data_IF_753833143173
#
_entry.id   IF_753833143173
#
_cell.length_a   1.000
_cell.length_b   1.000
_cell.length_c   1.000
_cell.angle_alpha   90.00
_cell.angle_beta   90.00
_cell.angle_gamma   90.00
#
_symmetry.space_group_name_H-M   'P 1'
#
loop_
_entity.id
_entity.type
_entity.pdbx_description
1 polymer ?
#
# COMPACT_ATOMS: atom_id res chain seq x y z
N UNK A 1 18.16 -58.38 -11.66
CA UNK A 1 17.86 -56.91 -12.16
C UNK A 1 17.83 -56.24 -11.46
N UNK A 2 17.47 -56.00 -9.99
CA UNK A 2 17.87 -55.04 -8.71
C UNK A 2 19.24 -54.65 -8.72
N UNK A 3 20.04 -54.92 -8.98
CA UNK A 3 21.61 -54.51 -8.84
C UNK A 3 22.07 -53.85 -9.34
N UNK A 4 21.41 -53.00 -10.69
CA UNK A 4 22.01 -52.14 -11.33
C UNK A 4 21.84 -51.11 -11.01
N UNK A 5 20.70 -50.58 -10.82
CA UNK A 5 19.89 -49.49 -10.63
C UNK A 5 20.82 -48.78 -9.05
N UNK A 6 21.10 -49.61 -8.18
CA UNK A 6 21.91 -49.59 -6.74
C UNK A 6 22.95 -49.44 -6.97
N UNK A 7 23.52 -49.97 -7.83
CA UNK A 7 25.33 -49.60 -8.13
C UNK A 7 25.20 -48.45 -9.10
N UNK A 8 24.43 -47.87 -9.75
CA UNK A 8 24.05 -46.42 -11.02
C UNK A 8 24.35 -45.22 -9.70
N UNK A 9 23.33 -45.34 -8.89
CA UNK A 9 23.22 -44.56 -7.79
C UNK A 9 24.38 -44.15 -6.56
N UNK A 10 25.26 -45.46 -6.09
CA UNK A 10 26.27 -45.62 -5.42
C UNK A 10 27.63 -45.18 -6.03
N UNK A 11 27.11 -45.42 -7.44
CA UNK A 11 28.07 -44.49 -8.28
C UNK A 11 28.65 -43.22 -8.82
N UNK A 12 26.99 -42.52 -8.32
CA UNK A 12 26.52 -40.81 -8.62
C UNK A 12 26.57 -40.40 -7.42
N UNK A 13 26.51 -41.25 -6.47
CA UNK A 13 26.37 -40.49 -5.13
C UNK A 13 27.96 -40.65 -3.73
N UNK A 14 29.00 -41.34 -4.91
CA UNK A 14 30.39 -41.72 -4.31
C UNK A 14 31.20 -40.40 -4.14
N UNK A 15 32.04 -40.02 -2.97
CA UNK A 15 32.06 -39.09 -2.25
C UNK A 15 32.68 -37.72 -3.29
N UNK A 16 33.06 -37.94 -4.85
CA UNK A 16 33.49 -36.80 -5.00
C UNK A 16 32.74 -35.88 -6.23
N UNK A 17 31.32 -36.35 -6.63
CA UNK A 17 30.15 -35.31 -6.64
C UNK A 17 30.48 -34.82 -8.34
N UNK A 18 31.52 -35.52 -8.67
CA UNK A 18 31.82 -34.65 -10.38
C UNK A 18 31.26 -35.35 -11.75
N UNK A 19 30.47 -36.75 -11.20
CA UNK A 19 29.62 -36.95 -12.35
C UNK A 19 28.21 -36.12 -11.88
N UNK A 20 27.86 -35.82 -10.89
CA UNK A 20 26.38 -35.47 -10.57
C UNK A 20 26.60 -34.23 -10.96
N UNK A 21 27.89 -33.37 -10.64
CA UNK A 21 28.26 -31.79 -11.07
C UNK A 21 27.86 -31.71 -12.55
N UNK A 22 28.90 -32.56 -12.90
CA UNK A 22 28.73 -32.96 -14.64
C UNK A 22 27.30 -32.59 -15.32
N UNK A 23 26.66 -33.71 -15.00
CA UNK A 23 24.99 -34.01 -15.70
C UNK A 23 24.70 -32.77 -15.02
N UNK A 24 24.22 -32.25 -13.95
CA UNK A 24 23.71 -30.42 -13.79
C UNK A 24 24.00 -29.67 -14.35
N UNK A 25 25.33 -29.29 -14.69
CA UNK A 25 25.86 -28.64 -15.78
C UNK A 25 25.62 -29.08 -17.16
N UNK A 26 25.68 -29.80 -17.49
CA UNK A 26 24.85 -30.47 -18.88
C UNK A 26 23.52 -30.42 -19.26
N UNK A 27 22.93 -30.31 -17.69
CA UNK A 27 21.17 -30.02 -17.92
C UNK A 27 20.58 -28.44 -17.93
N UNK A 28 21.83 -27.69 -17.21
CA UNK A 28 21.69 -26.34 -17.50
C UNK A 28 22.46 -25.69 -18.33
N UNK A 29 23.23 -25.87 -19.33
CA UNK A 29 23.69 -25.90 -20.79
C UNK A 29 22.41 -26.26 -21.82
N UNK A 30 22.17 -27.56 -21.33
CA UNK A 30 21.01 -28.03 -22.44
C UNK A 30 19.65 -27.31 -22.30
N UNK A 31 19.41 -26.30 -21.13
CA UNK A 31 18.07 -25.45 -20.79
C UNK A 31 18.31 -23.71 -21.25
N UNK A 32 19.22 -23.65 -21.05
CA UNK A 32 20.16 -22.28 -21.60
C UNK A 32 20.08 -22.08 -23.01
N UNK A 33 20.41 -23.09 -23.94
CA UNK A 33 20.93 -23.38 -25.04
C UNK A 33 19.46 -23.27 -26.27
N UNK A 34 18.20 -23.21 -25.22
CA UNK A 34 17.54 -22.93 -26.28
C UNK A 34 16.11 -22.06 -25.80
N UNK A 35 14.99 -21.65 -26.70
CA UNK A 35 14.43 -20.26 -26.73
C UNK A 35 13.35 -20.83 -25.74
N UNK A 36 12.74 -19.80 -24.46
CA UNK A 36 11.79 -20.50 -23.40
C UNK A 36 10.48 -21.04 -24.28
N UNK A 37 9.84 -20.57 -25.61
CA UNK A 37 8.88 -21.13 -26.23
C UNK A 37 9.44 -22.59 -26.22
N UNK A 38 10.34 -23.40 -26.54
CA UNK A 38 10.70 -24.48 -26.70
C UNK A 38 10.00 -25.14 -24.98
N UNK A 39 10.28 -24.86 -23.78
CA UNK A 39 10.06 -25.46 -22.56
C UNK A 39 8.38 -24.72 -22.68
N UNK A 40 7.99 -23.78 -22.81
CA UNK A 40 7.03 -23.07 -22.03
C UNK A 40 5.61 -22.59 -23.63
N UNK A 41 4.85 -23.54 -23.39
CA UNK A 41 3.68 -23.02 -24.86
C UNK A 41 2.55 -22.31 -23.77
N UNK A 42 1.25 -22.54 -25.07
CA UNK A 42 -0.36 -21.94 -24.55
C UNK A 42 -0.69 -22.91 -23.24
N UNK A 43 -0.24 -24.60 -23.70
CA UNK A 43 -0.92 -24.98 -22.34
C UNK A 43 0.11 -24.94 -21.37
N UNK A 44 1.35 -24.76 -21.31
CA UNK A 44 2.24 -24.13 -20.11
C UNK A 44 1.42 -23.12 -19.15
N UNK A 45 1.26 -22.43 -20.12
CA UNK A 45 0.60 -20.39 -19.45
C UNK A 45 -0.55 -21.35 -18.92
N UNK A 46 -1.77 -21.82 -19.14
CA UNK A 46 -2.50 -22.09 -18.99
C UNK A 46 -2.64 -23.36 -17.49
N UNK A 47 -1.48 -23.96 -17.55
CA UNK A 47 -1.25 -24.24 -15.77
C UNK A 47 -0.90 -23.81 -14.89
N UNK A 48 0.23 -22.58 -15.22
CA UNK A 48 0.58 -21.71 -14.43
C UNK A 48 -0.96 -21.04 -13.68
N UNK A 49 -1.71 -20.40 -15.05
CA UNK A 49 -3.21 -20.07 -14.45
C UNK A 49 -3.60 -20.27 -13.88
N UNK A 50 -3.68 -21.90 -13.76
CA UNK A 50 -4.58 -22.71 -13.26
C UNK A 50 -4.19 -23.10 -11.72
N UNK A 51 -2.81 -23.34 -11.76
CA UNK A 51 -2.19 -23.33 -10.63
C UNK A 51 -2.45 -21.75 -9.70
N UNK A 52 -2.17 -20.92 -10.05
CA UNK A 52 -2.20 -19.61 -9.19
C UNK A 52 -3.54 -19.47 -8.94
N UNK A 53 -4.98 -19.90 -9.45
CA UNK A 53 -6.02 -19.62 -9.11
C UNK A 53 -6.23 -20.71 -8.27
N UNK A 54 -5.77 -21.57 -8.41
CA UNK A 54 -5.93 -22.55 -6.88
C UNK A 54 -5.10 -22.22 -5.69
N UNK A 55 -4.25 -20.98 -6.27
CA UNK A 55 -3.31 -20.74 -4.85
C UNK A 55 -3.74 -20.06 -4.22
N UNK A 56 -4.27 -18.98 -5.10
CA UNK A 56 -4.92 -17.56 -4.36
C UNK A 56 -6.41 -17.50 -3.89
N UNK A 57 -6.28 -18.17 -3.10
CA UNK A 57 -7.89 -18.24 -2.13
C UNK A 57 -7.65 -17.66 -1.08
N UNK A 58 -8.47 -16.81 -0.74
CA UNK A 58 -8.78 -15.81 0.93
C UNK A 58 -8.23 -16.86 1.97
N UNK A 59 -8.60 -18.17 2.29
CA UNK A 59 -7.71 -18.85 3.09
C UNK A 59 -6.05 -19.13 3.16
N UNK A 60 -5.66 -19.15 1.97
CA UNK A 60 -4.74 -19.29 1.31
C UNK A 60 -3.60 -17.86 1.85
N UNK A 61 -4.23 -16.93 0.99
CA UNK A 61 -3.56 -15.66 1.57
C UNK A 61 -3.45 -15.16 2.75
N UNK A 62 -4.63 -15.44 3.85
CA UNK A 62 -4.43 -15.35 5.19
C UNK A 62 -3.83 -16.14 6.06
N UNK A 63 -3.51 -17.16 5.50
CA UNK A 63 -2.26 -18.19 5.99
C UNK A 63 -0.97 -17.67 5.52
N UNK A 64 -0.43 -17.35 4.66
CA UNK A 64 0.83 -16.34 4.11
C UNK A 64 0.72 -15.42 4.71
N UNK A 65 -0.26 -14.39 4.88
CA UNK A 65 -0.33 -13.09 5.68
C UNK A 65 -0.22 -13.26 7.02
N UNK A 66 0.02 -14.28 7.75
CA UNK A 66 -0.12 -14.19 9.09
C UNK A 66 1.22 -15.41 9.53
N UNK A 67 1.35 -16.39 8.41
CA UNK A 67 2.69 -17.12 8.49
C UNK A 67 3.85 -16.18 8.25
N UNK A 68 3.99 -15.49 7.56
CA UNK A 68 4.89 -15.53 7.11
C UNK A 68 4.79 -13.42 6.55
N UNK A 69 4.10 -12.51 5.95
CA UNK A 69 3.80 -11.58 5.30
C UNK A 69 4.18 -10.35 6.83
N UNK A 70 3.18 -10.61 8.17
CA UNK A 70 3.26 -9.85 9.50
C UNK A 70 4.22 -10.02 9.88
N UNK A 71 4.90 -11.22 10.49
CA UNK A 71 6.33 -11.49 11.03
C UNK A 71 7.36 -11.22 10.18
N UNK A 72 7.28 -10.95 9.26
CA UNK A 72 8.25 -10.78 8.09
C UNK A 72 8.43 -9.10 8.28
N UNK A 73 7.07 -8.43 8.51
CA UNK A 73 7.25 -6.91 8.24
C UNK A 73 7.67 -6.16 9.73
N UNK A 74 7.03 -7.09 11.18
CA UNK A 74 7.46 -6.75 12.56
C UNK A 74 9.29 -6.61 12.23
N UNK A 75 9.70 -8.06 12.08
CA UNK A 75 11.04 -8.29 11.78
C UNK A 75 11.72 -7.16 11.47
N UNK A 76 11.57 -6.22 9.76
CA UNK A 76 11.80 -5.64 9.08
C UNK A 76 11.73 -4.31 10.17
N UNK A 77 10.84 -3.84 10.59
CA UNK A 77 10.48 -2.68 10.98
C UNK A 77 11.22 -3.20 12.74
N UNK A 78 11.52 -3.65 13.30
CA UNK A 78 12.23 -3.84 14.60
C UNK A 78 14.11 -3.96 14.16
N UNK A 79 14.61 -4.31 13.50
CA UNK A 79 15.72 -4.40 12.39
C UNK A 79 15.92 -2.67 11.86
N UNK A 80 15.27 -2.23 10.65
CA UNK A 80 15.87 -0.81 10.51
C UNK A 80 15.28 -0.01 11.74
N UNK A 81 14.87 -0.16 12.54
CA UNK A 81 14.70 0.50 13.45
C UNK A 81 16.02 0.54 14.72
N UNK A 82 16.45 -0.66 15.19
CA UNK A 82 17.52 -0.61 15.84
C UNK A 82 19.02 -0.15 14.87
N UNK A 83 18.71 -0.54 13.35
CA UNK A 83 20.28 0.08 12.80
C UNK A 83 19.93 1.24 12.68
N UNK A 84 18.59 1.95 12.69
CA UNK A 84 18.45 3.74 12.22
C UNK A 84 18.64 3.83 10.88
N UNK A 85 18.08 2.95 9.94
CA UNK A 85 17.95 3.20 8.80
C UNK A 85 16.76 4.33 8.58
N UNK A 86 17.47 4.63 7.32
CA UNK A 86 16.02 5.95 6.77
C UNK A 86 16.04 5.45 5.27
N UNK A 87 14.96 6.25 4.80
CA UNK A 87 14.57 6.54 3.62
C UNK A 87 15.67 6.57 2.39
N UNK A 88 16.68 7.70 3.11
CA UNK A 88 17.35 8.38 2.57
C UNK A 88 18.83 7.18 2.05
N UNK A 89 19.08 6.08 2.80
CA UNK A 89 19.85 5.08 2.49
C UNK A 89 19.59 4.66 1.52
N UNK A 90 17.89 4.29 0.79
CA UNK A 90 17.91 3.38 -0.48
C UNK A 90 18.12 4.15 -1.60
N UNK A 91 18.55 5.61 -1.22
CA UNK A 91 18.52 6.32 -2.66
C UNK A 91 20.09 6.21 -2.76
N UNK A 92 20.25 5.58 -4.37
CA UNK A 92 22.01 5.78 -4.81
C UNK A 92 22.23 7.22 -4.71
N UNK A 93 24.08 7.09 -4.78
CA UNK A 93 24.47 8.52 -4.99
C UNK A 93 23.70 9.77 -5.81
N UNK A 94 23.40 10.86 -5.62
CA UNK A 94 22.51 11.50 -6.65
C UNK A 94 21.22 11.48 -6.74
N UNK A 95 20.73 10.29 -5.76
CA UNK A 95 19.22 9.92 -5.79
C UNK A 95 18.10 11.14 -5.55
N UNK A 96 18.73 11.65 -4.31
CA UNK A 96 18.04 12.99 -4.13
C UNK A 96 17.41 13.82 -4.67
N UNK A 97 18.55 14.70 -5.75
CA UNK A 97 18.17 14.93 -6.80
C UNK A 97 17.41 14.69 -7.77
N UNK A 98 17.64 13.22 -7.78
CA UNK A 98 16.35 12.27 -9.11
C UNK A 98 15.11 12.40 -8.62
N UNK A 99 14.66 11.95 -7.40
CA UNK A 99 13.58 12.30 -6.66
C UNK A 99 12.87 13.19 -6.75
N UNK A 100 13.60 14.54 -6.46
CA UNK A 100 12.83 15.84 -6.23
C UNK A 100 12.85 16.37 -7.71
N UNK A 101 13.77 15.54 -8.67
CA UNK A 101 13.47 15.92 -10.36
C UNK A 101 12.24 15.51 -10.79
N UNK A 102 11.72 13.71 -9.98
CA UNK A 102 10.72 13.22 -10.20
C UNK A 102 9.31 13.96 -9.59
N UNK A 103 9.58 14.13 -8.28
CA UNK A 103 8.54 15.09 -7.86
C UNK A 103 7.93 16.60 -8.49
N UNK A 104 8.91 17.16 -8.91
CA UNK A 104 8.52 18.68 -9.62
C UNK A 104 7.76 18.15 -10.66
N UNK A 105 7.83 17.13 -11.46
CA UNK A 105 6.99 16.79 -12.50
C UNK A 105 6.00 15.93 -12.76
N UNK A 106 5.30 15.63 -11.36
CA UNK A 106 4.71 14.98 -10.93
C UNK A 106 2.77 16.23 -11.06
N UNK A 107 2.33 15.96 -12.02
CA UNK A 107 0.97 16.55 -11.91
C UNK A 107 0.07 15.93 -11.07
N UNK A 108 -0.84 16.65 -10.30
CA UNK A 108 -1.68 15.95 -9.11
C UNK A 108 -2.71 15.56 -10.38
N UNK A 109 -2.97 13.86 -10.26
CA UNK A 109 -4.36 13.51 -10.72
C UNK A 109 -5.52 14.40 -11.14
N UNK A 110 -6.13 14.56 -11.89
CA UNK A 110 -7.57 15.24 -11.71
C UNK A 110 -8.66 14.70 -11.26
N UNK A 111 -8.43 13.31 -11.17
CA UNK A 111 -9.51 12.35 -10.03
C UNK A 111 -10.86 12.72 -11.24
N UNK A 112 -10.95 12.56 -12.00
CA UNK A 112 -11.83 13.01 -12.92
C UNK A 112 -13.22 12.05 -13.04
N UNK A 113 -12.51 10.71 -12.43
CA UNK A 113 -13.42 9.60 -11.79
C UNK A 113 -13.95 9.61 -10.67
N UNK A 114 -13.27 10.17 -9.75
CA UNK A 114 -13.66 11.18 -8.19
C UNK A 114 -14.73 11.73 -8.48
N UNK A 115 -15.12 12.54 -9.10
CA UNK A 115 -15.90 13.28 -9.26
C UNK A 115 -17.80 12.91 -8.90
N UNK A 116 -18.12 13.31 -7.86
CA UNK A 116 -19.10 13.11 -7.51
C UNK A 116 -18.84 11.77 -6.79
N UNK A 117 -17.53 11.02 -6.11
CA UNK A 117 -17.42 9.90 -5.30
C UNK A 117 -17.69 10.52 -3.79
N UNK A 118 -17.54 11.41 -3.26
CA UNK A 118 -18.14 12.22 -2.12
C UNK A 118 -19.44 12.87 -2.22
N UNK A 119 -20.67 13.17 -1.55
CA UNK A 119 -21.58 13.68 -1.58
C UNK A 119 -21.27 15.16 -1.36
N UNK A 120 -21.22 16.02 -1.67
CA UNK A 120 -20.62 17.29 -0.99
C UNK A 120 -22.53 17.56 -0.28
N UNK A 121 -23.22 17.28 -0.53
CA UNK A 121 -24.57 17.47 0.89
C UNK A 121 -24.50 16.88 1.73
N UNK A 122 -23.78 15.41 1.63
CA UNK A 122 -23.18 14.75 3.07
C UNK A 122 -22.09 15.72 3.47
N UNK A 123 -20.69 15.81 2.93
CA UNK A 123 -20.06 16.10 3.53
C UNK A 123 -20.32 17.81 3.99
N UNK A 124 -21.31 18.72 3.52
CA UNK A 124 -22.34 19.97 4.16
C UNK A 124 -22.92 19.80 5.33
N UNK A 125 -23.39 18.67 5.39
CA UNK A 125 -23.98 18.50 6.52
C UNK A 125 -23.07 18.10 7.74
N UNK A 126 -21.93 17.16 7.30
CA UNK A 126 -21.10 16.59 8.32
C UNK A 126 -20.08 18.22 8.96
N UNK A 127 -19.79 18.95 8.14
CA UNK A 127 -18.83 20.51 8.76
C UNK A 127 -19.98 21.77 8.65
N UNK A 128 -21.02 21.81 8.14
CA UNK A 128 -21.48 23.10 8.83
C UNK A 128 -22.24 23.41 9.74
N UNK A 129 -22.38 22.33 11.21
CA UNK A 129 -22.69 22.37 12.46
C UNK A 129 -21.06 22.94 12.87
N UNK A 130 -20.39 22.46 12.49
CA UNK A 130 -18.74 22.96 13.03
C UNK A 130 -18.66 24.63 12.67
N UNK A 131 -18.90 24.57 11.35
CA UNK A 131 -18.59 25.83 10.38
C UNK A 131 -19.51 26.61 11.92
N UNK A 132 -20.78 26.66 12.12
CA UNK A 132 -22.09 27.49 12.76
C UNK A 132 -21.48 27.77 13.93
N UNK A 133 -21.17 26.17 15.07
CA UNK A 133 -20.68 26.44 16.34
C UNK A 133 -19.21 27.76 15.92
N UNK A 134 -18.15 27.34 15.31
CA UNK A 134 -17.07 28.55 15.34
C UNK A 134 -17.48 29.69 15.35
N UNK A 135 -18.07 30.30 14.53
CA UNK A 135 -19.01 31.41 13.97
C UNK A 135 -19.56 31.81 15.23
N UNK A 136 -20.46 30.80 15.85
CA UNK A 136 -21.23 31.75 17.08
C UNK A 136 -20.51 31.77 18.29
N UNK A 137 -18.89 30.96 18.61
CA UNK A 137 -18.31 31.03 19.47
C UNK A 137 -17.26 32.21 19.18
N UNK A 138 -17.50 32.55 18.20
CA UNK A 138 -16.90 34.25 17.17
C UNK A 138 -17.52 35.08 17.75
N UNK A 139 -18.91 35.19 17.37
CA UNK A 139 -19.61 36.06 17.61
C UNK A 139 -19.94 36.60 19.37
N UNK A 140 -19.70 35.47 20.05
CA UNK A 140 -19.79 35.84 21.64
C UNK A 140 -18.96 36.34 22.14
N UNK A 141 -17.44 36.06 21.13
CA UNK A 141 -16.76 36.67 21.43
C UNK A 141 -16.20 38.16 21.38
N UNK A 142 -17.22 38.39 20.21
CA UNK A 142 -16.70 40.14 20.16
C UNK A 142 -17.14 41.26 21.16
N UNK A 143 -16.63 42.23 21.25
CA UNK A 143 -16.90 43.04 22.54
C UNK A 143 -18.15 43.72 21.86
N UNK A 144 -19.21 43.41 21.57
CA UNK A 144 -20.55 43.88 21.33
C UNK A 144 -20.94 44.59 22.33
N UNK A 145 -20.88 45.96 22.24
CA UNK A 145 -21.91 47.04 23.92
C UNK A 145 -22.98 46.73 23.56
N UNK A 146 -23.50 46.11 25.18
CA UNK A 146 -24.79 45.40 25.50
C UNK A 146 -24.68 44.19 25.67
N UNK A 147 -24.25 43.13 25.05
CA UNK A 147 -24.41 42.17 25.19
C UNK A 147 -23.60 41.45 26.34
N UNK A 148 -22.48 42.28 26.87
CA UNK A 148 -21.36 41.22 27.83
C UNK A 148 -21.65 42.27 29.09
N UNK A 149 -23.06 41.37 30.53
CA UNK A 149 -22.80 42.10 31.27
C UNK A 149 -23.51 40.82 31.81
N UNK A 150 -22.32 40.06 33.23
CA UNK A 150 -22.22 39.09 34.34
C UNK A 150 -23.58 38.94 34.66
N UNK A 151 -24.36 38.06 34.58
CA UNK A 151 -25.38 37.16 35.16
C UNK A 151 -26.16 35.59 34.60
N UNK A 152 -26.88 34.95 35.25
CA UNK A 152 -27.05 33.76 34.74
C UNK A 152 -28.70 33.77 34.11
N UNK A 153 -28.54 33.34 32.74
CA UNK A 153 -30.18 32.59 32.95
C UNK A 153 -30.36 32.49 31.35
N UNK A 154 -30.26 30.96 30.90
CA UNK A 154 -31.34 30.86 29.63
C UNK A 154 -33.02 30.44 30.17
N UNK A 155 -33.59 30.83 29.51
CA UNK A 155 -34.10 30.32 28.04
C UNK A 155 -34.47 31.48 27.17
N UNK A 156 -35.13 31.59 25.97
CA UNK A 156 -35.66 30.26 25.36
C UNK A 156 -35.04 30.65 23.74
N UNK A 157 -35.49 29.47 22.94
CA UNK A 157 -35.37 29.25 21.41
C UNK A 157 -36.17 30.15 21.05
N UNK A 158 -35.87 30.53 19.09
CA UNK A 158 -36.84 30.74 18.18
C UNK A 158 -37.00 31.60 18.01
N UNK A 159 -36.48 33.00 18.54
CA UNK A 159 -36.87 34.44 19.02
C UNK A 159 -36.00 35.40 18.05
N UNK A 160 -34.57 35.34 17.17
CA UNK A 160 -34.00 35.85 16.63
C UNK A 160 -34.22 36.77 15.29
N UNK A 161 -35.49 36.88 14.90
CA UNK A 161 -36.00 37.80 14.13
C UNK A 161 -36.51 39.18 14.40
N UNK A 162 -36.58 39.42 15.76
CA UNK A 162 -37.21 41.32 15.54
C UNK A 162 -36.24 41.90 16.28
N UNK A 163 -34.92 41.45 16.70
CA UNK A 163 -34.00 42.81 17.22
C UNK A 163 -33.29 43.12 16.72
N UNK A 164 -32.87 42.51 15.16
CA UNK A 164 -31.49 43.36 14.52
C UNK A 164 -32.02 44.35 13.27
N UNK A 165 -33.41 44.41 13.54
CA UNK A 165 -33.99 45.84 12.75
C UNK A 165 -34.29 47.31 12.85
N UNK A 166 -34.10 47.58 14.48
CA UNK A 166 -34.04 48.60 15.35
C UNK A 166 -33.03 48.92 15.73
N UNK A 167 -31.81 48.86 15.75
CA UNK A 167 -30.17 49.13 16.02
C UNK A 167 -29.47 50.40 14.49
N UNK A 168 -30.56 50.77 13.65
CA UNK A 168 -30.37 52.27 13.30
C UNK A 168 -30.15 53.09 14.06
N UNK A 169 -29.17 53.62 14.65
CA UNK A 169 -28.99 54.81 15.45
C UNK A 169 -29.64 54.67 16.95
N UNK A 170 -29.36 55.12 17.94
CA UNK A 170 -28.02 56.10 18.26
C UNK A 170 -26.49 56.20 18.69
N UNK A 171 -25.75 56.56 17.65
CA UNK A 171 -24.04 57.14 17.44
C UNK A 171 -23.92 58.21 17.12
N UNK A 172 -24.84 58.73 17.37
CA UNK A 172 -24.50 60.57 17.24
C UNK A 172 -23.42 61.51 18.42
N UNK A 173 -23.77 60.87 19.23
CA UNK A 173 -23.62 61.64 20.62
C UNK A 173 -22.33 60.97 21.23
N UNK A 174 -21.38 60.31 21.07
CA UNK A 174 -20.28 59.90 22.17
C UNK A 174 -18.95 59.83 21.59
N UNK A 175 -18.45 61.51 21.44
CA UNK A 175 -17.11 61.32 21.50
C UNK A 175 -15.66 60.21 21.14
N UNK A 176 -14.91 60.47 20.05
CA UNK A 176 -13.92 60.23 19.65
C UNK A 176 -12.66 59.22 20.48
N UNK A 177 -12.50 59.36 21.54
CA UNK A 177 -11.79 58.74 22.51
C UNK A 177 -11.67 57.26 22.58
N UNK A 178 -13.01 56.85 22.10
CA UNK A 178 -13.01 55.13 22.57
C UNK A 178 -13.15 54.18 21.20
N UNK A 179 -13.12 55.10 19.82
CA UNK A 179 -12.74 53.91 18.77
C UNK A 179 -11.64 53.29 18.57
N UNK A 180 -10.94 54.02 18.81
CA UNK A 180 -9.18 53.03 18.59
C UNK A 180 -9.33 52.39 19.59
N UNK A 181 -10.05 52.29 20.52
CA UNK A 181 -9.56 51.02 21.54
C UNK A 181 -10.77 49.70 20.95
N UNK A 182 -11.94 50.09 20.53
CA UNK A 182 -12.71 49.06 20.12
C UNK A 182 -12.12 48.52 19.09
N UNK A 183 -11.63 49.44 17.65
CA UNK A 183 -11.04 48.54 16.82
C UNK A 183 -9.60 47.94 17.23
N UNK A 184 -8.86 48.34 18.18
CA UNK A 184 -7.74 46.96 18.59
C UNK A 184 -8.18 46.55 19.33
N UNK A 185 -9.18 46.03 19.68
CA UNK A 185 -10.27 44.79 20.57
C UNK A 185 -10.97 44.36 19.60
N UNK A 186 -11.37 44.69 18.78
CA UNK A 186 -12.01 43.95 17.63
C UNK A 186 -10.67 43.22 16.51
N UNK A 187 -9.51 43.90 16.44
CA UNK A 187 -8.05 43.22 16.04
C UNK A 187 -7.56 42.56 16.70
N UNK A 188 -7.14 42.54 17.81
CA UNK A 188 -6.74 41.41 19.02
C UNK A 188 -7.60 40.10 19.05
N UNK A 189 -9.38 40.32 18.90
CA UNK A 189 -10.36 39.36 19.13
C UNK A 189 -9.99 38.20 17.89
N UNK A 190 -9.50 38.98 16.33
CA UNK A 190 -9.91 38.61 15.29
C UNK A 190 -8.68 38.25 15.32
N UNK A 191 -7.27 38.48 15.44
CA UNK A 191 -6.04 37.74 15.76
C UNK A 191 -5.91 36.63 16.38
N UNK A 192 -6.35 36.47 17.63
CA UNK A 192 -6.75 35.28 18.57
C UNK A 192 -7.75 34.12 17.82
N UNK A 193 -8.49 34.91 17.49
CA UNK A 193 -9.40 33.69 16.71
C UNK A 193 -8.71 33.26 15.36
N UNK A 194 -7.89 34.33 14.70
CA UNK A 194 -7.06 33.49 13.34
C UNK A 194 -5.99 32.54 13.84
N UNK A 195 -5.07 32.83 15.16
CA UNK A 195 -4.55 32.02 16.13
C UNK A 195 -5.09 30.48 16.23
N UNK A 196 -6.27 30.55 17.32
CA UNK A 196 -6.56 29.31 17.23
C UNK A 196 -7.54 28.41 16.42
N UNK A 197 -8.39 29.17 15.58
CA UNK A 197 -9.35 29.20 14.99
C UNK A 197 -8.89 27.39 13.89
N UNK A 198 -7.64 27.49 13.98
CA UNK A 198 -7.50 25.99 13.00
C UNK A 198 -7.54 24.70 13.98
N UNK A 199 -6.92 25.08 15.46
CA UNK A 199 -7.27 24.21 16.17
C UNK A 199 -8.89 24.07 16.88
N UNK A 200 -9.33 25.04 16.55
CA UNK A 200 -10.79 24.64 17.37
C UNK A 200 -11.43 24.16 15.89
N UNK A 201 -11.40 24.45 14.99
CA UNK A 201 -12.06 23.55 13.85
C UNK A 201 -11.20 22.25 13.82
N UNK A 202 -10.44 22.26 14.39
CA UNK A 202 -9.97 20.80 14.07
C UNK A 202 -10.63 19.69 15.20
N UNK A 203 -10.39 20.03 16.18
CA UNK A 203 -10.98 19.74 17.35
C UNK A 203 -12.58 19.51 17.46
N UNK A 204 -13.22 20.12 17.21
CA UNK A 204 -14.86 20.49 16.97
C UNK A 204 -14.94 19.46 15.87
N UNK A 205 -14.32 19.53 14.69
CA UNK A 205 -14.19 18.51 13.46
C UNK A 205 -14.12 16.94 14.47
N UNK A 206 -13.47 16.87 14.70
CA UNK A 206 -12.78 15.71 15.52
C UNK A 206 -14.14 14.84 16.10
N UNK A 207 -14.18 15.90 17.46
CA UNK A 207 -15.42 15.62 18.41
C UNK A 207 -17.07 15.02 17.64
N UNK A 208 -17.07 15.75 16.51
CA UNK A 208 -18.52 15.82 15.77
C UNK A 208 -18.62 14.23 14.69
N UNK A 209 -16.75 14.28 14.37
CA UNK A 209 -16.83 12.67 13.66
C UNK A 209 -16.81 11.82 14.71
N UNK A 210 -15.97 11.82 15.47
CA UNK A 210 -17.01 11.10 16.95
C UNK A 210 -18.13 10.49 17.14
N UNK A 211 -19.17 11.46 17.08
CA UNK A 211 -20.21 11.78 17.20
C UNK A 211 -21.25 10.12 16.52
N UNK A 212 -22.41 10.14 17.38
CA UNK A 212 -22.98 9.15 16.62
C UNK A 212 -23.83 9.48 15.43
N UNK A 213 -24.60 10.65 14.90
CA UNK A 213 -24.66 11.33 13.97
C UNK A 213 -23.69 11.20 13.00
N UNK A 214 -22.45 11.99 13.35
CA UNK A 214 -21.26 11.86 12.50
C UNK A 214 -20.81 11.03 12.11
N UNK A 215 -20.92 9.59 13.03
CA UNK A 215 -20.20 8.30 12.59
C UNK A 215 -21.36 8.01 11.20
N UNK A 216 -22.83 8.09 11.44
CA UNK A 216 -23.86 7.51 10.31
C UNK A 216 -23.41 8.89 9.06
N UNK A 217 -22.88 9.52 9.40
CA UNK A 217 -22.92 10.83 7.99
C UNK A 217 -21.45 10.03 7.19
N UNK A 218 -20.43 9.46 8.55
CA UNK A 218 -19.56 9.18 7.72
C UNK A 218 -19.47 7.57 6.86
N UNK A 219 -20.12 7.00 7.29
CA UNK A 219 -21.24 5.42 7.10
C UNK A 219 -21.70 5.94 5.62
N UNK A 220 -22.58 6.83 5.98
CA UNK A 220 -23.29 7.39 4.42
C UNK A 220 -22.39 8.01 3.14
N UNK A 221 -21.24 8.34 3.68
CA UNK A 221 -20.24 9.39 2.96
C UNK A 221 -19.42 7.93 2.18
N UNK A 222 -19.42 7.03 3.19
CA UNK A 222 -17.96 5.80 2.57
C UNK A 222 -19.23 5.09 1.51
N UNK A 223 -20.46 4.63 2.44
CA UNK A 223 -20.99 3.93 0.90
C UNK A 223 -21.43 4.55 -0.23
N UNK A 224 -21.66 5.58 -0.33
CA UNK A 224 -21.59 6.41 -1.26
C UNK A 224 -20.34 6.55 -2.08
N UNK A 225 -19.43 6.42 -1.72
CA UNK A 225 -18.04 6.57 -2.12
C UNK A 225 -17.56 5.50 -2.74
N UNK A 226 -17.74 3.65 -1.73
CA UNK A 226 -17.76 2.58 -2.21
C UNK A 226 -19.05 2.67 -3.34
N UNK A 227 -20.46 2.62 -3.70
CA UNK A 227 -20.66 2.77 -4.83
C UNK A 227 -20.64 3.27 -5.71
N UNK A 228 -19.65 4.02 -5.61
CA UNK A 228 -19.37 5.07 -7.05
C UNK A 228 -18.37 4.53 -7.53
N UNK A 229 -17.10 4.26 -6.71
CA UNK A 229 -16.23 3.88 -6.95
C UNK A 229 -16.08 1.98 -7.70
N UNK A 230 -17.06 1.60 -7.12
CA UNK A 230 -17.14 0.20 -7.75
C UNK A 230 -18.32 0.66 -8.89
N UNK A 231 -18.45 1.68 -9.79
CA UNK A 231 -19.06 1.88 -10.71
C UNK A 231 -18.08 2.78 -11.97
N UNK A 232 -17.32 3.51 -11.24
CA UNK A 232 -15.81 3.62 -12.18
C UNK A 232 -15.25 2.81 -12.92
N UNK A 233 -15.05 2.74 -14.77
CA UNK A 233 -14.47 1.81 -15.20
C UNK A 233 -12.87 2.38 -14.19
N UNK A 234 -12.15 0.45 -14.22
CA UNK A 234 -11.16 0.50 -13.90
C UNK A 234 -10.07 1.05 -14.90
N UNK A 235 -10.42 1.16 -16.60
CA UNK A 235 -9.33 1.63 -17.33
C UNK A 235 -9.26 3.58 -17.26
N UNK A 236 -10.37 4.24 -16.26
CA UNK A 236 -10.17 5.57 -16.21
C UNK A 236 -9.46 5.84 -15.02
N UNK A 237 -9.19 4.55 -14.07
CA UNK A 237 -8.34 4.93 -12.72
C UNK A 237 -6.91 4.56 -13.58
N UNK A 238 -6.37 3.72 -14.27
CA UNK A 238 -5.39 3.21 -14.72
C UNK A 238 -5.03 4.44 -15.80
N UNK A 239 -5.38 4.72 -16.47
CA UNK A 239 -4.99 6.07 -17.81
C UNK A 239 -4.96 7.52 -16.75
N UNK A 240 -5.42 7.78 -15.49
CA UNK A 240 -4.98 8.67 -14.81
C UNK A 240 -3.44 8.24 -13.96
N UNK A 241 -3.09 6.88 -13.82
CA UNK A 241 -1.78 6.24 -13.01
C UNK A 241 -0.93 6.60 -14.00
N UNK A 242 -1.23 6.87 -15.63
CA UNK A 242 -0.52 6.87 -16.84
C UNK A 242 0.15 8.59 -16.61
N UNK A 243 -0.37 9.24 -15.49
CA UNK A 243 0.09 10.75 -15.75
C UNK A 243 0.71 10.55 -14.83
N UNK A 244 1.12 9.60 -14.16
CA UNK A 244 2.75 10.02 -13.15
C UNK A 244 3.78 9.81 -14.59
N UNK A 245 4.67 10.66 -13.92
CA UNK A 245 5.84 10.56 -14.74
C UNK A 245 7.11 9.17 -14.35
N UNK A 246 5.94 8.25 -15.64
CA UNK A 246 6.18 6.83 -15.04
C UNK A 246 7.73 6.84 -16.07
N UNK A 247 7.79 7.22 -17.13
CA UNK A 247 9.39 7.10 -18.00
C UNK A 247 10.56 7.37 -17.00
N UNK A 248 10.62 8.47 -16.10
CA UNK A 248 11.47 9.00 -15.67
C UNK A 248 11.66 8.33 -13.87
N UNK A 249 10.40 7.47 -13.16
CA UNK A 249 10.32 6.46 -12.39
C UNK A 249 11.29 5.09 -13.28
N UNK A 250 10.83 4.68 -14.11
CA UNK A 250 11.40 3.58 -14.95
C UNK A 250 13.13 4.11 -14.96
N UNK A 251 13.35 5.19 -15.42
CA UNK A 251 14.75 5.20 -15.80
C UNK A 251 15.43 5.32 -14.24
N UNK A 252 15.05 5.82 -13.59
CA UNK A 252 15.32 5.91 -12.00
C UNK A 252 15.62 4.74 -11.35
N UNK A 253 14.48 3.48 -11.71
CA UNK A 253 14.30 2.43 -10.79
C UNK A 253 15.68 1.45 -10.72
N UNK A 254 16.41 0.82 -11.87
CA UNK A 254 17.76 0.36 -11.95
C UNK A 254 18.81 0.74 -11.62
N UNK A 255 18.91 2.17 -11.21
CA UNK A 255 20.06 2.68 -10.58
C UNK A 255 19.56 2.29 -9.12
N UNK A 256 18.16 2.47 -8.14
CA UNK A 256 18.14 2.45 -7.45
C UNK A 256 18.08 0.61 -6.75
N UNK A 257 17.45 0.19 -7.49
CA UNK A 257 17.44 -1.66 -7.13
C UNK A 257 19.18 -2.04 -7.22
N UNK A 258 19.91 -1.09 -8.31
CA UNK A 258 21.25 -2.06 -7.97
C UNK A 258 21.94 -1.51 -6.86
N UNK A 259 21.57 0.15 -6.48
CA UNK A 259 22.41 0.25 -5.33
C UNK A 259 21.20 -0.32 -4.25
N UNK A 260 20.42 -0.86 -3.93
CA UNK A 260 19.98 -1.37 -2.84
C UNK A 260 20.15 -3.27 -3.24
N UNK A 261 20.72 -3.91 -4.49
CA UNK A 261 20.60 -5.25 -4.24
C UNK A 261 22.10 -5.43 -3.70
N UNK A 262 22.87 -4.07 -3.72
CA UNK A 262 24.61 -4.16 -2.94
C UNK A 262 24.11 -3.87 -1.80
N UNK A 263 24.10 -3.56 -1.38
CA UNK A 263 23.53 -3.25 0.10
C UNK A 263 23.74 -4.33 1.19
N UNK A 264 24.36 -4.56 1.90
CA UNK A 264 24.59 -5.34 2.74
C UNK A 264 23.27 -5.67 4.03
N UNK A 265 22.86 -4.86 4.16
CA UNK A 265 21.37 -4.66 5.23
C UNK A 265 20.25 -5.44 4.75
N UNK A 266 20.24 -4.97 3.12
CA UNK A 266 19.27 -5.64 2.09
C UNK A 266 19.56 -7.14 1.96
N UNK A 267 20.64 -7.74 2.03
CA UNK A 267 20.94 -8.92 1.86
C UNK A 267 20.96 -9.58 2.82
N UNK A 268 21.46 -9.42 3.97
CA UNK A 268 21.14 -9.43 5.76
C UNK A 268 19.64 -9.81 5.59
N UNK A 269 18.72 -8.91 5.37
CA UNK A 269 16.91 -9.41 5.28
C UNK A 269 17.23 -10.15 4.90
N UNK A 270 16.92 -10.20 3.57
CA UNK A 270 16.49 -11.68 2.66
C UNK A 270 16.72 -12.79 3.37
N UNK A 271 18.72 -13.04 3.56
CA UNK A 271 18.77 -14.05 3.91
C UNK A 271 18.34 -14.52 5.86
N UNK A 272 17.77 -13.56 6.46
CA UNK A 272 17.08 -13.68 7.49
C UNK A 272 16.07 -14.46 7.07
N UNK A 273 15.24 -13.42 6.27
CA UNK A 273 13.57 -14.15 6.23
C UNK A 273 13.58 -15.61 5.48
N UNK A 274 14.60 -15.67 4.87
CA UNK A 274 14.39 -17.33 3.87
C UNK A 274 14.97 -18.27 5.43
N UNK A 275 15.59 -17.90 6.56
CA UNK A 275 16.06 -18.83 7.70
C UNK A 275 14.57 -18.82 8.09
N UNK A 276 14.01 -17.62 8.27
CA UNK A 276 12.26 -17.96 8.51
C UNK A 276 11.73 -18.58 8.57
N UNK A 277 11.42 -18.44 7.08
CA UNK A 277 10.67 -19.26 6.30
C UNK A 277 11.39 -20.70 6.28
N UNK A 278 12.20 -21.07 5.97
CA UNK A 278 12.52 -22.80 6.85
C UNK A 278 12.50 -23.43 8.08
N UNK A 279 12.24 -21.93 8.75
CA UNK A 279 12.33 -22.33 9.86
C UNK A 279 11.06 -22.79 10.18
N UNK A 280 9.82 -22.29 9.50
CA UNK A 280 8.72 -22.29 9.97
C UNK A 280 8.06 -23.36 9.01
N UNK A 281 8.59 -23.57 7.77
CA UNK A 281 8.25 -24.94 7.00
C UNK A 281 9.14 -25.78 6.72
N UNK A 282 10.28 -25.56 6.78
CA UNK A 282 11.67 -26.49 6.05
C UNK A 282 11.67 -27.59 6.42
N UNK A 283 11.14 -28.38 7.58
CA UNK A 283 10.83 -29.83 8.09
C UNK A 283 9.56 -30.41 7.52
N UNK A 284 8.54 -29.58 7.02
CA UNK A 284 7.58 -30.40 6.38
C UNK A 284 7.99 -30.81 5.13
N UNK A 285 7.23 -31.74 4.52
CA UNK A 285 7.33 -32.64 3.04
C UNK A 285 6.58 -31.62 2.04
N UNK A 286 7.19 -31.37 0.93
CA UNK A 286 6.68 -30.87 0.22
C UNK A 286 4.97 -30.97 -0.13
N UNK A 287 4.92 -32.50 0.10
CA UNK A 287 3.73 -33.04 -0.24
C UNK A 287 2.24 -32.15 0.35
N UNK A 288 3.02 -32.32 2.09
CA UNK A 288 2.11 -31.85 2.63
C UNK A 288 1.99 -30.21 2.75
N UNK A 289 2.48 -29.60 2.64
CA UNK A 289 2.70 -27.91 1.82
C UNK A 289 1.49 -28.14 0.98
N UNK A 290 1.67 -28.55 -0.18
CA UNK A 290 0.80 -28.36 -1.12
C UNK A 290 -0.90 -28.85 -0.78
N UNK A 291 -0.83 -30.06 0.00
CA UNK A 291 -1.80 -30.43 0.53
C UNK A 291 -2.65 -29.30 1.77
N UNK A 292 -1.45 -28.70 2.30
CA UNK A 292 -2.02 -27.32 3.45
C UNK A 292 -2.63 -26.47 2.30
N UNK A 293 -1.98 -26.14 1.14
CA UNK A 293 -2.45 -25.26 0.48
C UNK A 293 -3.79 -25.70 -0.44
N UNK A 294 -4.03 -26.76 -0.23
CA UNK A 294 -5.44 -27.46 -1.37
C UNK A 294 -5.16 -27.26 -2.84
N UNK A 295 -3.73 -27.52 -3.21
CA UNK A 295 -2.91 -27.29 -4.24
C UNK A 295 -2.64 -28.92 -4.87
N UNK A 296 -2.61 -29.85 -3.92
CA UNK A 296 -1.33 -31.33 -4.45
C UNK A 296 -2.41 -31.70 -5.63
N UNK A 297 -3.36 -31.44 -5.24
CA UNK A 297 -4.46 -32.37 -6.65
C UNK A 297 -3.94 -31.98 -8.05
N UNK A 298 -4.28 -30.27 -7.61
CA UNK A 298 -3.74 -29.57 -8.85
C UNK A 298 -2.80 -29.77 -9.55
N UNK A 299 -1.49 -29.54 -8.70
CA UNK A 299 -0.11 -29.88 -8.97
C UNK A 299 0.19 -30.93 -9.22
N UNK A 300 -0.76 -32.44 -9.28
CA UNK A 300 -0.23 -33.63 -9.50
C UNK A 300 -1.05 -33.99 -10.53
N UNK A 301 -2.16 -32.78 -11.64
CA UNK A 301 -2.69 -32.89 -12.59
C UNK A 301 -2.28 -32.48 -13.90
N UNK A 302 -1.79 -31.14 -13.31
CA UNK A 302 -1.29 -30.20 -14.09
C UNK A 302 0.29 -30.10 -14.44
N UNK A 303 0.53 -30.45 -13.54
CA UNK A 303 2.09 -30.35 -13.89
C UNK A 303 2.89 -31.65 -14.65
N UNK A 304 3.03 -32.69 -14.31
CA UNK A 304 3.62 -34.04 -15.11
C UNK A 304 3.70 -33.42 -16.37
N UNK A 305 2.54 -33.07 -17.31
CA UNK A 305 2.59 -32.70 -18.63
C UNK A 305 4.06 -31.97 -19.28
N UNK A 306 4.00 -30.87 -18.31
CA UNK A 306 4.96 -29.61 -18.56
C UNK A 306 6.27 -29.94 -18.26
N UNK A 307 6.76 -30.77 -16.76
CA UNK A 307 7.96 -31.16 -16.72
C UNK A 307 7.83 -32.67 -17.62
N UNK A 308 7.51 -33.57 -18.20
CA UNK A 308 8.00 -34.13 -19.09
C UNK A 308 8.47 -33.98 -20.38
N UNK A 309 7.70 -32.44 -21.10
CA UNK A 309 8.11 -31.97 -22.19
C UNK A 309 9.59 -31.39 -21.89
N UNK A 310 9.61 -30.44 -20.54
CA UNK A 310 11.29 -29.95 -20.36
C UNK A 310 12.12 -30.93 -20.10
N UNK A 311 12.01 -32.51 -19.47
CA UNK A 311 12.80 -33.71 -19.39
C UNK A 311 12.78 -34.27 -20.85
N UNK A 312 11.73 -33.98 -21.62
CA UNK A 312 12.34 -34.80 -23.04
C UNK A 312 13.20 -33.48 -24.22
N UNK A 313 13.24 -32.21 -23.69
CA UNK A 313 13.72 -31.34 -24.46
C UNK A 313 15.25 -31.58 -23.93
N UNK A 314 15.77 -31.46 -22.19
CA UNK A 314 17.16 -31.95 -21.80
C UNK A 314 17.48 -33.72 -22.46
N UNK A 315 16.57 -34.63 -22.20
CA UNK A 315 17.14 -35.93 -22.79
C UNK A 315 17.26 -36.10 -23.74
N UNK A 316 17.46 -35.13 -24.88
CA UNK A 316 17.41 -35.36 -26.49
C UNK A 316 18.98 -34.78 -26.79
N UNK A 317 19.53 -34.14 -25.90
CA UNK A 317 20.33 -33.08 -26.16
C UNK A 317 21.81 -33.71 -26.31
N UNK A 318 22.21 -33.85 -26.93
CA UNK A 318 23.50 -35.11 -27.17
C UNK A 318 24.38 -34.87 -26.33
N UNK A 319 24.80 -33.33 -26.05
CA UNK A 319 25.83 -33.91 -24.35
C UNK A 319 25.05 -34.62 -23.46
N UNK A 320 23.89 -34.75 -22.56
CA UNK A 320 23.41 -35.34 -22.15
C UNK A 320 23.17 -36.58 -22.46
N UNK A 321 22.97 -37.13 -23.74
CA UNK A 321 23.24 -38.59 -24.22
C UNK A 321 24.31 -39.07 -23.83
N UNK A 322 25.42 -38.25 -24.46
CA UNK A 322 26.87 -38.55 -24.07
C UNK A 322 27.22 -38.67 -22.76
N UNK A 323 26.56 -38.16 -21.77
CA UNK A 323 26.96 -38.16 -19.99
C UNK A 323 26.38 -39.54 -19.79
N UNK A 324 24.83 -39.85 -20.13
CA UNK A 324 23.84 -40.68 -19.66
C UNK A 324 25.10 -42.01 -19.74
N UNK A 325 25.33 -42.28 -21.46
CA UNK A 325 25.86 -43.22 -21.81
C UNK A 325 27.77 -43.42 -20.99
N UNK A 326 28.03 -42.64 -20.50
CA UNK A 326 29.29 -42.52 -19.31
C UNK A 326 29.10 -43.00 -18.43
N UNK A 327 28.04 -42.97 -17.53
CA UNK A 327 27.32 -43.02 -16.40
C UNK A 327 26.98 -44.46 -16.62
N UNK A 328 26.52 -44.93 -17.06
CA UNK A 328 25.72 -46.50 -17.35
C UNK A 328 26.68 -47.25 -18.09
N UNK A 329 28.11 -46.96 -18.75
CA UNK A 329 28.90 -47.86 -18.70
C UNK A 329 30.22 -48.03 -17.97
#
# INVERSE_FOLDING_TARGET
>A
MTTNARALVDKLLAADNALLREGADRTLDALLARPLSRFLDESAIETVVTLVAAAVTEANVERVITAHVRPGLDRQVERSAANGETLGDLLPPGGEAAVLGIIGKVRLPEAKWAVGAVDAALVRKLVSPVIQDILLRFAKRLPIPGLSGDGPSIPDPLGLGKKFRDAASPLSGMGKGLMGGVDKKLQAVARDFAETATSDVRAALLERLRSDEGRELLAQIAAHASAHLQAVPLASVLREVDSLPRAEVEAFMPALLAHNVARAELQETVRAELRAILAVEGERPLRELLESYGLLGAVERELPPVLTKVAAEVLRDEPMLAWIERVLS
#
